data_IF_524053797243
#
_entry.id   IF_524053797243
#
_cell.length_a   1.000
_cell.length_b   1.000
_cell.length_c   1.000
_cell.angle_alpha   90.00
_cell.angle_beta   90.00
_cell.angle_gamma   90.00
#
_symmetry.space_group_name_H-M   'P 1'
#
loop_
_entity.id
_entity.type
_entity.pdbx_description
1 polymer ?
#
# COMPACT_ATOMS: atom_id res chain seq x y z
N UNK A 1 -4.28 -6.23 -23.61
CA UNK A 1 -4.33 -6.44 -22.16
C UNK A 1 -3.48 -4.88 -21.66
N UNK A 2 -4.30 -4.18 -21.49
CA UNK A 2 -3.24 -2.64 -21.17
C UNK A 2 -2.28 -3.20 -19.67
N UNK A 3 -1.34 -2.86 -19.59
CA UNK A 3 -0.38 -3.01 -18.73
C UNK A 3 -0.72 -2.01 -17.63
N UNK A 4 -1.35 -2.75 -16.12
CA UNK A 4 -1.75 -2.09 -14.92
C UNK A 4 -0.17 -1.88 -14.43
N UNK A 5 -0.62 -0.66 -14.09
CA UNK A 5 0.83 -0.32 -12.96
C UNK A 5 0.36 0.69 -11.90
N UNK A 6 0.52 -0.03 -10.57
CA UNK A 6 0.06 0.82 -9.12
C UNK A 6 0.94 1.46 -8.59
N UNK A 7 0.96 2.06 -7.47
CA UNK A 7 1.93 2.29 -6.55
C UNK A 7 0.83 1.99 -4.81
N UNK A 8 1.47 1.73 -4.23
CA UNK A 8 1.72 1.84 -2.32
C UNK A 8 2.38 2.39 -2.16
N UNK A 9 2.07 3.41 -1.00
CA UNK A 9 2.94 3.94 0.42
C UNK A 9 2.24 3.84 1.48
N UNK A 10 3.05 2.96 2.32
CA UNK A 10 2.34 3.09 3.32
C UNK A 10 3.24 3.33 4.56
N UNK A 11 3.08 4.79 4.75
CA UNK A 11 3.52 5.40 5.63
C UNK A 11 2.87 5.50 7.31
N UNK A 12 3.76 5.73 8.41
CA UNK A 12 3.19 5.77 10.05
C UNK A 12 2.02 6.53 10.24
N UNK A 13 2.06 7.27 9.29
CA UNK A 13 0.36 7.77 9.44
C UNK A 13 -0.76 7.94 8.84
N UNK A 14 -0.15 7.59 7.45
CA UNK A 14 -1.15 7.51 6.07
C UNK A 14 -0.68 6.82 5.04
N UNK A 15 -1.52 5.73 4.65
CA UNK A 15 -1.15 4.76 3.43
C UNK A 15 -2.01 5.03 2.15
N UNK A 16 -1.13 5.56 1.25
CA UNK A 16 -1.04 5.96 -0.39
C UNK A 16 -1.45 5.13 -0.95
N UNK A 17 -2.42 5.23 -2.07
CA UNK A 17 -2.15 4.40 -2.84
C UNK A 17 -2.96 4.74 -4.37
N UNK A 18 -2.45 4.65 -5.58
CA UNK A 18 -3.30 4.96 -7.21
C UNK A 18 -4.74 3.96 -6.99
N UNK A 19 -5.53 4.62 -7.33
CA UNK A 19 -6.78 4.56 -7.66
C UNK A 19 -6.92 4.24 -9.12
N UNK A 20 -6.21 4.84 -10.04
CA UNK A 20 -6.41 4.41 -11.78
C UNK A 20 -5.55 5.42 -12.08
N UNK A 21 -5.20 5.14 -13.34
CA UNK A 21 -4.46 6.31 -14.48
C UNK A 21 -5.33 6.28 -15.99
N UNK A 22 -5.15 7.65 -16.17
CA UNK A 22 -6.07 8.06 -17.84
C UNK A 22 -5.12 8.93 -18.42
N UNK A 23 -4.15 8.01 -19.36
CA UNK A 23 -3.35 9.04 -20.33
C UNK A 23 -2.07 9.37 -19.13
N UNK A 24 -2.05 10.60 -18.86
CA UNK A 24 -0.85 11.18 -18.06
C UNK A 24 -1.35 11.67 -16.61
N UNK A 25 -2.66 11.28 -16.25
CA UNK A 25 -3.03 11.79 -15.15
C UNK A 25 -3.00 10.32 -14.04
N UNK A 26 -2.15 10.22 -13.36
CA UNK A 26 -2.22 9.39 -11.74
C UNK A 26 -3.27 10.28 -11.00
N UNK A 27 -4.10 9.44 -10.67
CA UNK A 27 -5.10 9.23 -9.41
C UNK A 27 -4.85 8.74 -8.38
N UNK A 28 -4.16 9.23 -7.45
CA UNK A 28 -4.27 8.65 -6.11
C UNK A 28 -5.21 9.03 -4.68
N UNK A 29 -5.39 8.28 -3.60
CA UNK A 29 -6.61 8.32 -2.65
C UNK A 29 -5.35 7.85 -0.90
N UNK A 30 -6.02 8.07 -0.04
CA UNK A 30 -5.18 7.72 1.44
C UNK A 30 -6.20 7.25 2.13
N UNK A 31 -5.74 6.71 3.07
CA UNK A 31 -6.60 6.07 4.10
C UNK A 31 -5.30 6.23 5.37
N UNK A 32 -5.92 5.96 6.99
CA UNK A 32 -5.01 6.02 8.04
C UNK A 32 -4.51 5.19 8.01
N UNK A 33 -2.86 5.28 8.48
CA UNK A 33 -2.21 4.17 8.48
C UNK A 33 -2.44 3.26 10.14
N UNK A 34 -3.68 2.39 10.47
CA UNK A 34 -4.22 1.96 11.16
C UNK A 34 -4.86 0.47 10.73
N UNK A 35 -4.41 -0.51 11.63
CA UNK A 35 -4.62 -1.38 11.89
C UNK A 35 -5.01 -2.13 12.35
N UNK A 36 -6.79 -2.73 12.67
CA UNK A 36 -7.70 -3.04 14.48
C UNK A 36 -7.28 -4.30 13.99
N UNK A 37 -6.64 -5.84 14.61
CA UNK A 37 -6.62 -6.94 14.89
C UNK A 37 -8.55 -7.32 15.20
N UNK A 38 -9.16 -8.17 13.69
CA UNK A 38 -10.59 -8.22 14.51
C UNK A 38 -10.83 -9.68 14.16
N UNK A 39 -11.59 -10.51 15.11
CA UNK A 39 -12.04 -11.77 15.13
C UNK A 39 -12.93 -11.69 13.70
N UNK A 40 -13.95 -11.29 13.72
CA UNK A 40 -14.83 -10.74 12.93
C UNK A 40 -14.49 -10.98 11.46
N UNK A 41 -15.02 -11.57 10.45
CA UNK A 41 -14.93 -11.61 8.93
C UNK A 41 -16.50 -10.48 8.65
N UNK A 42 -16.00 -8.99 8.23
CA UNK A 42 -16.94 -8.49 8.01
C UNK A 42 -17.77 -8.43 6.33
N UNK A 43 -17.78 -9.51 5.89
CA UNK A 43 -18.01 -10.24 4.58
C UNK A 43 -19.52 -10.69 4.86
N UNK A 44 -19.55 -10.80 6.23
CA UNK A 44 -21.66 -11.41 6.46
C UNK A 44 -22.12 -9.92 7.05
N UNK A 45 -21.60 -8.95 7.66
CA UNK A 45 -22.68 -7.54 8.25
C UNK A 45 -22.55 -7.21 6.91
N UNK A 46 -24.33 -6.53 6.62
CA UNK A 46 -25.40 -5.59 5.52
C UNK A 46 -24.13 -4.83 5.08
N UNK A 47 -24.11 -4.98 3.83
CA UNK A 47 -23.82 -3.53 3.06
C UNK A 47 -23.97 -2.17 3.47
N UNK A 48 -25.21 -2.20 4.06
CA UNK A 48 -25.94 -0.69 4.20
C UNK A 48 -25.22 -0.38 5.53
N UNK A 49 -24.75 -0.92 6.77
CA UNK A 49 -24.16 -1.17 8.09
C UNK A 49 -22.45 -1.21 7.82
N UNK A 50 -22.17 -1.07 6.80
CA UNK A 50 -20.33 -1.40 6.42
C UNK A 50 -19.81 0.12 6.68
N UNK A 51 -18.96 0.26 7.43
CA UNK A 51 -17.46 1.03 7.33
C UNK A 51 -17.05 1.14 6.08
N UNK A 52 -16.52 2.13 5.60
CA UNK A 52 -15.78 2.15 4.55
C UNK A 52 -14.18 1.46 4.94
N UNK A 53 -14.50 0.72 5.51
CA UNK A 53 -13.45 -0.56 5.84
C UNK A 53 -12.95 -1.76 4.89
N UNK A 54 -12.12 -2.50 4.95
CA UNK A 54 -11.57 -4.25 5.13
C UNK A 54 -11.22 -4.64 5.54
N UNK A 55 -11.72 -6.24 6.13
CA UNK A 55 -10.74 -7.03 6.47
C UNK A 55 -10.18 -7.76 6.26
N UNK A 56 -8.93 -7.15 5.99
CA UNK A 56 -8.36 -8.25 5.70
C UNK A 56 -7.24 -9.25 6.35
N UNK A 57 -7.39 -10.62 5.92
CA UNK A 57 -6.69 -11.87 6.56
C UNK A 57 -5.03 -11.59 6.63
N UNK A 58 -4.55 -11.82 7.48
CA UNK A 58 -3.15 -12.28 7.67
C UNK A 58 -2.97 -12.99 8.86
N UNK A 59 -2.65 -14.28 8.45
CA UNK A 59 -2.15 -15.43 9.02
C UNK A 59 -2.99 -15.97 10.24
N UNK A 60 -4.21 -16.21 9.83
CA UNK A 60 -5.33 -16.43 10.68
C UNK A 60 -5.96 -15.61 11.42
N UNK A 61 -5.32 -14.24 11.43
CA UNK A 61 -6.45 -12.97 11.88
C UNK A 61 -7.01 -12.23 10.97
N UNK A 62 -7.87 -11.53 11.19
CA UNK A 62 -8.57 -10.44 10.45
C UNK A 62 -7.89 -8.86 11.18
N UNK A 63 -7.37 -8.44 9.79
CA UNK A 63 -7.07 -6.80 10.08
C UNK A 63 -8.20 -5.70 9.38
N UNK A 64 -8.91 -5.05 10.38
CA UNK A 64 -9.59 -3.64 9.96
C UNK A 64 -8.88 -2.75 9.15
N UNK A 65 -8.90 -2.36 8.08
CA UNK A 65 -7.85 -1.59 7.15
C UNK A 65 -9.23 -0.44 6.40
N UNK A 66 -8.90 0.86 6.21
CA UNK A 66 -9.29 1.47 5.11
C UNK A 66 -9.99 2.90 6.10
N UNK A 67 -10.57 3.87 4.84
CA UNK A 67 -11.27 5.50 5.00
C UNK A 67 -11.67 5.53 6.49
N UNK A 68 -12.70 4.88 6.93
CA UNK A 68 -13.36 4.67 8.36
C UNK A 68 -12.97 4.08 9.08
N UNK A 69 -11.78 3.77 9.26
CA UNK A 69 -11.06 2.57 10.51
C UNK A 69 -10.93 3.52 12.02
N UNK A 70 -11.35 4.73 12.01
CA UNK A 70 -10.81 5.31 13.12
C UNK A 70 -12.15 5.35 13.43
N UNK A 71 -13.72 5.31 13.04
CA UNK A 71 -14.73 4.77 13.63
C UNK A 71 -15.30 3.05 14.14
N UNK A 72 -14.15 2.70 14.09
CA UNK A 72 -14.34 1.34 13.83
C UNK A 72 -13.04 1.10 15.61
N UNK A 73 -12.28 2.48 16.34
CA UNK A 73 -11.65 2.42 17.07
C UNK A 73 -12.08 2.63 18.39
N UNK A 74 -11.79 1.74 18.87
CA UNK A 74 -12.50 2.35 20.79
C UNK A 74 -11.43 2.22 21.88
N UNK A 75 -9.93 2.75 21.25
CA UNK A 75 -8.94 2.71 22.08
C UNK A 75 -7.62 3.51 21.40
N UNK A 76 -7.15 4.39 22.10
CA UNK A 76 -5.97 5.08 21.49
C UNK A 76 -5.09 4.18 21.38
N UNK A 77 -4.15 3.86 20.34
CA UNK A 77 -2.57 3.78 20.13
C UNK A 77 -1.59 4.74 19.95
N UNK A 78 -0.25 4.04 20.66
CA UNK A 78 0.46 4.76 20.29
C UNK A 78 0.91 4.48 19.08
N UNK A 79 1.20 4.91 18.16
CA UNK A 79 2.32 4.41 16.31
C UNK A 79 3.43 4.34 17.24
N UNK A 80 4.13 3.08 17.44
CA UNK A 80 5.66 3.19 17.68
C UNK A 80 6.18 3.40 16.27
N UNK A 81 7.01 4.44 15.71
CA UNK A 81 8.00 3.98 14.75
C UNK A 81 9.16 3.00 14.95
N UNK A 82 9.08 1.65 14.79
CA UNK A 82 10.25 1.22 14.64
C UNK A 82 10.60 0.36 13.67
N UNK A 83 12.47 0.25 13.64
CA UNK A 83 12.94 -0.25 12.09
C UNK A 83 12.31 -1.38 11.35
N UNK A 84 11.18 -2.66 12.49
CA UNK A 84 10.54 -3.36 11.65
C UNK A 84 9.44 -2.98 11.39
N UNK A 85 9.10 -1.83 11.15
CA UNK A 85 7.07 -1.72 10.60
C UNK A 85 7.26 -2.54 9.76
N UNK A 86 8.13 -2.62 8.84
CA UNK A 86 7.66 -2.92 7.02
C UNK A 86 7.20 -4.99 7.39
N UNK A 87 7.62 -5.27 8.07
CA UNK A 87 7.63 -6.82 8.76
C UNK A 87 6.41 -7.25 9.39
N UNK A 88 5.31 -6.03 9.74
CA UNK A 88 4.63 -6.03 10.32
C UNK A 88 3.28 -6.68 9.87
N UNK A 89 2.12 -7.57 10.46
CA UNK A 89 1.16 -7.75 10.01
C UNK A 89 0.31 -6.68 9.65
N UNK A 90 0.50 -5.26 10.53
CA UNK A 90 -0.29 -4.32 10.20
C UNK A 90 0.14 -3.59 8.86
N UNK A 91 1.48 -3.40 8.59
CA UNK A 91 1.75 -3.34 7.42
C UNK A 91 0.98 -4.26 6.05
N UNK A 92 1.49 -5.31 6.38
CA UNK A 92 0.92 -6.24 5.20
C UNK A 92 -0.71 -6.14 5.25
N UNK A 93 -1.63 -5.79 6.22
CA UNK A 93 -2.97 -5.58 6.25
C UNK A 93 -3.18 -4.50 5.82
N UNK A 94 -2.14 -3.00 6.28
CA UNK A 94 -2.65 -1.60 5.19
C UNK A 94 -2.38 -1.92 3.75
N UNK A 95 -1.20 -2.79 3.15
CA UNK A 95 -0.95 -2.77 1.79
C UNK A 95 -1.89 -3.29 1.02
N UNK A 96 -2.11 -4.80 1.57
CA UNK A 96 -3.81 -5.62 1.21
C UNK A 96 -4.75 -4.62 0.62
N UNK A 97 -4.92 -4.15 2.28
CA UNK A 97 -6.36 -3.15 1.82
C UNK A 97 -6.64 -2.14 0.93
N UNK A 98 -5.11 -1.77 0.74
CA UNK A 98 -4.83 -0.52 -0.62
C UNK A 98 -5.06 -1.25 -1.66
N UNK A 99 -4.20 -2.92 -1.84
CA UNK A 99 -4.61 -3.52 -3.18
C UNK A 99 -6.60 -3.83 -3.37
N UNK A 100 -7.35 -3.88 -2.42
CA UNK A 100 -8.58 -4.22 -2.15
C UNK A 100 -9.22 -2.81 -2.75
N UNK A 101 -9.03 -1.92 -2.54
CA UNK A 101 -9.39 -0.35 -2.75
C UNK A 101 -8.95 0.17 -4.23
N UNK A 102 -7.70 -0.88 -5.08
CA UNK A 102 -7.67 -0.54 -6.24
C UNK A 102 -8.55 -1.18 -6.99
N UNK A 103 -9.82 -1.84 -7.03
CA UNK A 103 -10.99 -2.71 -7.55
C UNK A 103 -10.25 -3.87 -8.82
N UNK A 104 -8.88 -3.37 -9.22
CA UNK A 104 -8.14 -4.54 -9.68
C UNK A 104 -7.90 -5.86 -9.62
N UNK A 105 -8.09 -7.25 -10.05
CA UNK A 105 -7.79 -8.44 -10.16
C UNK A 105 -6.10 -8.28 -9.99
N UNK A 106 -5.23 -7.95 -11.14
CA UNK A 106 -4.02 -8.24 -11.35
C UNK A 106 -3.39 -6.70 -11.58
N UNK A 107 -2.19 -6.32 -10.90
CA UNK A 107 -1.29 -5.37 -10.97
C UNK A 107 -0.04 -5.74 -11.84
N UNK A 108 0.69 -5.71 -12.92
CA UNK A 108 1.87 -5.99 -13.88
C UNK A 108 2.95 -5.49 -13.03
N UNK A 109 2.82 -4.19 -12.74
CA UNK A 109 3.71 -3.43 -11.66
C UNK A 109 3.32 -3.05 -10.49
N UNK A 110 3.38 -3.42 -8.95
CA UNK A 110 3.59 -2.86 -7.80
C UNK A 110 4.51 -1.93 -7.24
N UNK A 111 4.63 -0.90 -7.35
CA UNK A 111 5.45 0.18 -6.76
C UNK A 111 5.16 0.47 -5.28
N UNK A 112 6.14 0.07 -4.47
CA UNK A 112 5.94 0.35 -2.88
C UNK A 112 7.21 1.26 -2.25
N UNK A 113 6.71 1.80 -1.35
CA UNK A 113 8.26 2.97 -1.19
C UNK A 113 8.99 2.02 0.67
N UNK A 114 10.00 2.79 0.56
CA UNK A 114 10.80 2.02 1.60
C UNK A 114 11.66 3.34 2.59
N UNK A 115 11.47 3.96 3.68
CA UNK A 115 12.90 4.73 4.31
C UNK A 115 14.12 4.52 3.78
N UNK A 116 15.01 5.35 3.62
CA UNK A 116 16.19 5.53 2.72
C UNK A 116 16.74 4.19 3.68
N UNK A 117 16.85 4.60 4.96
CA UNK A 117 17.67 3.82 5.86
C UNK A 117 17.40 2.19 6.06
N UNK A 118 15.95 1.90 5.46
CA UNK A 118 15.96 0.68 5.60
C UNK A 118 16.09 -0.23 3.93
N UNK A 119 15.98 1.13 2.78
CA UNK A 119 16.18 0.46 1.57
C UNK A 119 17.11 -0.79 1.34
N UNK A 120 18.38 -0.59 1.58
CA UNK A 120 19.43 -1.20 1.30
C UNK A 120 19.39 -2.51 2.03
N UNK A 121 18.89 -2.96 3.29
CA UNK A 121 18.83 -3.97 3.83
C UNK A 121 17.53 -4.61 3.65
N UNK A 122 16.26 -3.97 3.12
CA UNK A 122 15.02 -4.20 3.17
C UNK A 122 14.26 -4.20 1.76
N UNK A 123 15.38 -4.23 0.64
CA UNK A 123 14.67 -3.86 -1.04
C UNK A 123 14.30 -5.42 -1.10
N UNK A 124 14.66 -6.03 -1.46
CA UNK A 124 14.45 -7.63 -1.84
C UNK A 124 13.55 -8.56 -0.92
N UNK A 125 13.39 -8.11 0.15
CA UNK A 125 12.66 -8.77 1.20
C UNK A 125 11.52 -8.34 0.90
N UNK A 126 10.99 -6.62 0.75
CA UNK A 126 9.79 -6.54 0.33
C UNK A 126 9.41 -6.87 -1.51
N UNK A 127 10.01 -7.10 -2.14
CA UNK A 127 10.22 -7.10 -3.30
C UNK A 127 9.21 -8.30 -3.29
N UNK A 128 10.64 -9.13 -2.43
CA UNK A 128 9.78 -10.46 -2.38
C UNK A 128 8.36 -11.12 -1.96
N UNK A 129 7.85 -10.34 -0.70
CA UNK A 129 7.06 -10.26 -0.20
C UNK A 129 5.41 -9.63 -0.61
N UNK A 130 5.96 -9.19 -1.62
CA UNK A 130 4.51 -8.09 -2.49
C UNK A 130 4.45 -8.50 -3.78
N UNK A 131 5.06 -9.33 -4.25
CA UNK A 131 5.36 -10.17 -5.70
C UNK A 131 4.12 -11.72 -5.23
N UNK A 132 3.41 -11.61 -6.19
CA UNK A 132 2.56 -13.21 -6.03
C UNK A 132 1.16 -12.72 -5.79
N UNK A 133 0.13 -13.83 -5.18
CA UNK A 133 -1.46 -13.59 -5.10
C UNK A 133 -1.41 -12.82 -3.38
N UNK A 134 -2.08 -11.97 -3.15
CA UNK A 134 -2.73 -11.51 -1.98
C UNK A 134 -3.87 -11.99 -1.91
N UNK A 135 -4.80 -12.46 -0.51
CA UNK A 135 -5.62 -12.28 -0.07
C UNK A 135 -6.23 -10.73 0.00
N UNK A 136 -7.01 -10.44 -0.44
CA UNK A 136 -7.14 -8.90 -0.01
C UNK A 136 -9.24 -8.45 1.05
N UNK A 137 -9.26 -9.79 1.35
CA UNK A 137 -10.74 -9.57 2.14
C UNK A 137 -11.96 -9.49 1.46
N UNK A 138 -12.89 -10.10 2.58
CA UNK A 138 -14.66 -10.49 1.03
C UNK A 138 -14.18 -11.35 -0.33
N UNK A 139 -13.28 -12.94 0.51
CA UNK A 139 -13.09 -13.26 -0.80
C UNK A 139 -12.38 -13.06 -1.86
N UNK A 140 -12.21 -12.08 -1.96
CA UNK A 140 -11.31 -11.12 -2.73
C UNK A 140 -9.98 -11.74 -3.11
N UNK A 141 -8.85 -11.59 -3.88
CA UNK A 141 -7.65 -12.01 -4.18
C UNK A 141 -7.17 -10.68 -5.12
N UNK A 142 -5.98 -10.55 -5.15
CA UNK A 142 -5.07 -9.55 -6.26
C UNK A 142 -3.83 -9.92 -6.49
N UNK A 143 -3.78 -10.78 -7.83
CA UNK A 143 -2.01 -10.71 -8.49
C UNK A 143 -1.53 -9.78 -8.84
N UNK A 144 0.02 -9.68 -7.96
CA UNK A 144 1.12 -8.92 -8.24
C UNK A 144 2.12 -9.29 -9.03
N UNK A 145 2.26 -9.32 -10.46
CA UNK A 145 3.14 -10.21 -11.36
C UNK A 145 4.27 -9.59 -10.66
N UNK A 146 4.75 -8.45 -10.53
CA UNK A 146 6.03 -7.98 -10.36
C UNK A 146 6.13 -6.74 -8.90
N UNK A 147 6.84 -6.51 -8.28
CA UNK A 147 7.25 -5.65 -7.63
C UNK A 147 8.40 -4.78 -7.56
N UNK A 148 8.47 -3.71 -7.32
CA UNK A 148 9.59 -2.68 -7.50
C UNK A 148 9.50 -1.93 -5.91
N UNK A 149 10.76 -1.96 -5.17
CA UNK A 149 10.62 -0.81 -4.25
C UNK A 149 11.72 0.29 -4.35
N UNK A 150 11.61 1.17 -4.08
CA UNK A 150 11.79 2.79 -4.44
C UNK A 150 12.14 3.25 -2.47
N UNK A 151 13.04 3.95 -2.79
CA UNK A 151 13.52 4.67 -1.88
C UNK A 151 12.94 5.89 -1.83
N UNK A 152 12.40 6.29 -0.45
CA UNK A 152 11.50 7.38 -0.31
C UNK A 152 12.98 8.61 -0.44
N UNK A 153 12.65 9.87 -0.83
CA UNK A 153 12.18 10.33 -1.52
C UNK A 153 12.11 10.18 -2.87
N UNK A 154 12.88 9.34 -4.21
CA UNK A 154 12.95 8.82 -5.22
C UNK A 154 12.17 9.43 -5.46
N UNK A 155 10.50 8.67 -5.75
CA UNK A 155 10.17 8.55 -6.56
C UNK A 155 9.21 10.01 -6.89
N UNK A 156 9.11 10.98 -5.76
CA UNK A 156 8.77 12.24 -5.63
C UNK A 156 9.81 13.58 -6.47
N UNK A 157 10.63 13.17 -6.64
CA UNK A 157 12.01 13.68 -7.35
C UNK A 157 12.12 13.52 -8.94
N UNK A 158 11.80 11.98 -9.25
CA UNK A 158 11.88 11.38 -10.45
C UNK A 158 9.97 12.28 -11.27
N UNK A 159 9.06 12.42 -10.47
CA UNK A 159 8.08 12.82 -10.61
C UNK A 159 8.31 14.58 -11.16
N UNK A 160 8.49 15.03 -10.33
CA UNK A 160 8.77 16.87 -9.81
C UNK A 160 9.75 16.99 -11.29
N UNK A 161 10.61 15.75 -11.86
CA UNK A 161 11.51 15.88 -12.82
C UNK A 161 11.12 16.08 -14.28
N UNK A 162 9.99 14.91 -14.15
CA UNK A 162 9.20 14.92 -15.49
C UNK A 162 8.03 15.69 -15.37
N UNK A 163 7.54 16.68 -14.57
CA UNK A 163 6.80 17.37 -14.81
C UNK A 163 7.76 19.05 -15.68
N UNK A 164 8.88 19.20 -15.25
CA UNK A 164 9.70 20.12 -14.97
C UNK A 164 10.92 19.95 -16.38
N UNK A 165 10.42 18.76 -17.32
CA UNK A 165 11.58 18.05 -18.44
C UNK A 165 12.84 18.15 -17.87
N UNK A 166 12.81 17.92 -16.88
CA UNK A 166 14.72 18.00 -15.80
C UNK A 166 14.66 15.84 -16.08
N UNK A 167 14.48 15.33 -16.60
CA UNK A 167 14.73 13.85 -16.81
C UNK A 167 15.66 13.25 -16.94
N UNK A 168 16.59 13.97 -17.90
CA UNK A 168 18.10 13.95 -18.58
C UNK A 168 19.34 14.34 -17.06
N UNK A 169 19.11 15.50 -16.19
CA UNK A 169 19.73 15.97 -15.39
C UNK A 169 19.19 15.06 -14.18
N UNK A 170 18.30 14.34 -13.69
CA UNK A 170 18.08 13.75 -12.64
C UNK A 170 19.18 12.61 -13.33
N UNK A 171 19.17 11.77 -14.07
CA UNK A 171 19.48 10.76 -14.29
C UNK A 171 21.13 10.35 -14.05
N UNK A 172 21.91 11.58 -13.82
CA UNK A 172 22.98 11.50 -13.79
C UNK A 172 23.51 12.00 -12.62
N UNK A 173 22.60 12.24 -11.82
CA UNK A 173 22.64 12.92 -10.02
C UNK A 173 22.62 11.50 -8.84
N UNK A 174 24.02 11.39 -8.78
CA UNK A 174 24.96 10.52 -7.82
C UNK A 174 24.00 10.44 -6.24
N UNK A 175 23.99 11.94 -6.14
CA UNK A 175 23.31 12.01 -4.65
C UNK A 175 21.73 11.41 -4.38
N UNK A 176 20.96 10.54 -5.21
CA UNK A 176 19.59 10.00 -5.14
C UNK A 176 19.26 8.32 -4.99
#
# INVERSE_FOLDING_TARGET
METIVRAVDVGFGNTKYVTGCTGNEIRCTTFPSVAYPSARDLSAVPAAERRKTVAVPINGLFYEVGPEVNLAADTFRATQMHDRYIETPEYAALLRGALNLMKVNTIDLLVVGLPVAAFAAKKAALEKAMTGKHEVGGGRTVMVRKALAVAQPQGALVYYASLHQKLKAIENEQSL
#
